data_IF_888017961934
#
_entry.id   IF_888017961934
#
_cell.length_a   1.000
_cell.length_b   1.000
_cell.length_c   1.000
_cell.angle_alpha   90.00
_cell.angle_beta   90.00
_cell.angle_gamma   90.00
#
_symmetry.space_group_name_H-M   'P 1'
#
loop_
_entity.id
_entity.type
_entity.pdbx_description
1 polymer ?
#
# COMPACT_ATOMS: atom_id res chain seq x y z
N UNK A 1 67.29 -70.92 9.07
CA UNK A 1 67.86 -69.55 9.00
C UNK A 1 67.76 -68.28 10.21
N UNK A 2 67.53 -67.66 11.60
CA UNK A 2 68.78 -67.33 11.88
C UNK A 2 69.61 -66.23 10.79
N UNK A 3 69.62 -65.32 10.89
CA UNK A 3 70.06 -64.39 11.87
C UNK A 3 69.57 -63.05 12.02
N UNK A 4 69.35 -62.43 13.10
CA UNK A 4 70.44 -61.17 13.92
C UNK A 4 70.02 -59.70 12.52
N UNK A 5 70.10 -58.29 13.04
CA UNK A 5 70.68 -57.81 14.63
C UNK A 5 69.78 -56.77 15.09
N UNK A 6 69.90 -56.03 15.79
CA UNK A 6 69.56 -55.24 17.44
C UNK A 6 69.87 -53.42 17.37
N UNK A 7 69.31 -53.41 18.73
CA UNK A 7 69.27 -51.68 18.82
C UNK A 7 68.31 -50.92 18.34
N UNK A 8 67.81 -49.96 19.12
CA UNK A 8 67.74 -49.99 21.21
C UNK A 8 68.75 -48.68 21.20
N UNK A 9 68.07 -47.07 21.60
CA UNK A 9 67.95 -46.17 22.28
C UNK A 9 67.26 -44.80 22.10
N UNK A 10 66.16 -44.18 23.10
CA UNK A 10 66.21 -44.02 24.45
C UNK A 10 66.40 -43.00 24.92
N UNK A 11 65.59 -41.84 24.50
CA UNK A 11 65.64 -40.71 25.68
C UNK A 11 66.64 -39.62 25.51
N UNK A 12 66.57 -38.82 25.39
CA UNK A 12 66.48 -37.28 25.90
C UNK A 12 65.30 -35.93 25.70
N UNK A 13 65.29 -35.23 26.93
CA UNK A 13 64.35 -33.94 26.57
C UNK A 13 65.21 -32.86 27.06
N UNK A 14 65.40 -31.79 26.42
CA UNK A 14 66.06 -31.07 27.26
C UNK A 14 64.47 -29.94 26.78
N UNK A 15 64.29 -29.07 27.38
CA UNK A 15 63.75 -27.66 27.76
C UNK A 15 64.72 -26.04 27.29
N UNK A 16 64.32 -25.28 26.92
CA UNK A 16 64.97 -24.52 26.90
C UNK A 16 64.49 -23.09 27.01
N UNK A 17 64.38 -22.14 27.84
CA UNK A 17 62.81 -21.10 28.21
C UNK A 17 63.37 -19.40 27.56
N UNK A 18 62.43 -18.71 27.62
CA UNK A 18 62.50 -17.58 27.04
C UNK A 18 62.63 -17.23 25.59
N UNK A 19 62.23 -15.71 25.27
CA UNK A 19 61.47 -14.44 25.81
C UNK A 19 60.30 -13.97 25.63
N UNK A 20 60.01 -13.06 25.51
CA UNK A 20 58.04 -12.75 25.75
C UNK A 20 57.21 -13.00 24.13
N UNK A 21 56.13 -12.10 24.09
CA UNK A 21 55.81 -11.69 25.11
C UNK A 21 54.08 -11.96 25.09
N UNK A 22 53.76 -11.28 26.29
CA UNK A 22 52.22 -11.46 26.40
C UNK A 22 51.39 -10.14 25.34
N UNK A 23 50.86 -10.68 25.08
CA UNK A 23 49.46 -9.46 24.66
C UNK A 23 48.19 -10.39 24.16
N UNK A 24 47.26 -9.30 25.05
CA UNK A 24 45.68 -9.62 26.06
C UNK A 24 45.40 -10.13 24.97
N UNK A 25 43.91 -10.84 25.42
CA UNK A 25 42.81 -11.37 24.67
C UNK A 25 41.93 -9.63 24.25
N UNK A 26 42.28 -9.63 23.04
CA UNK A 26 41.17 -8.57 22.92
C UNK A 26 39.88 -9.52 22.41
N UNK A 27 38.65 -9.28 22.87
CA UNK A 27 37.30 -9.27 23.01
C UNK A 27 37.10 -8.59 21.86
N UNK A 28 37.01 -8.91 20.32
CA UNK A 28 36.63 -7.76 19.34
C UNK A 28 35.17 -8.16 19.35
N UNK A 29 34.51 -7.61 19.83
CA UNK A 29 32.90 -6.85 20.13
C UNK A 29 33.17 -6.70 18.09
N UNK A 30 32.35 -7.28 17.39
CA UNK A 30 32.55 -6.63 16.23
C UNK A 30 31.24 -5.37 16.06
N UNK A 31 31.90 -4.61 16.39
CA UNK A 31 31.68 -2.88 16.07
C UNK A 31 30.90 -3.03 14.64
N UNK A 32 29.62 -3.51 14.25
CA UNK A 32 29.00 -3.61 12.95
C UNK A 32 28.98 -2.05 12.56
N UNK A 33 29.30 -1.90 11.30
CA UNK A 33 29.65 -0.54 10.93
C UNK A 33 28.27 0.15 10.80
N UNK A 34 28.30 0.79 11.46
CA UNK A 34 26.40 1.29 11.34
C UNK A 34 25.46 1.44 10.01
N UNK A 35 26.72 2.06 9.29
CA UNK A 35 26.31 2.40 7.81
C UNK A 35 26.14 1.27 6.86
N UNK A 36 26.63 -0.05 7.46
CA UNK A 36 26.73 -1.78 6.57
C UNK A 36 25.83 -1.94 6.75
N UNK A 37 25.18 -1.77 8.37
CA UNK A 37 24.32 -2.75 8.86
C UNK A 37 22.58 -1.86 8.55
N UNK A 38 22.70 -0.68 8.79
CA UNK A 38 21.89 -0.02 7.98
C UNK A 38 21.74 -0.40 6.26
N UNK A 39 22.48 0.00 5.89
CA UNK A 39 22.88 -0.67 4.47
C UNK A 39 22.29 -2.13 4.18
N UNK A 40 22.59 -3.04 5.02
CA UNK A 40 22.16 -4.10 4.74
C UNK A 40 20.61 -4.44 5.66
N UNK A 41 20.13 -3.79 6.06
CA UNK A 41 19.11 -3.66 6.86
C UNK A 41 18.49 -3.14 5.45
N UNK A 42 18.49 -1.98 4.53
CA UNK A 42 17.74 -1.37 3.97
C UNK A 42 17.49 -2.40 2.62
N UNK A 43 18.61 -3.81 2.51
CA UNK A 43 18.27 -4.53 1.48
C UNK A 43 17.19 -6.25 2.12
N UNK A 44 16.87 -6.07 3.49
CA UNK A 44 16.31 -6.74 4.04
C UNK A 44 14.93 -6.60 4.51
N UNK A 45 13.87 -7.07 4.10
CA UNK A 45 12.52 -7.36 4.18
C UNK A 45 12.44 -7.63 6.06
N UNK A 46 12.09 -6.99 6.97
CA UNK A 46 12.12 -7.33 8.31
C UNK A 46 10.60 -8.24 8.64
N UNK A 47 11.06 -9.16 9.42
CA UNK A 47 10.11 -10.69 9.67
C UNK A 47 8.59 -9.89 10.59
N UNK A 48 9.03 -8.25 10.95
CA UNK A 48 7.51 -8.17 10.85
C UNK A 48 6.65 -7.05 9.66
N UNK A 49 7.47 -6.54 8.77
CA UNK A 49 6.87 -6.56 7.67
C UNK A 49 6.12 -6.96 6.54
N UNK A 50 7.19 -8.61 6.49
CA UNK A 50 7.01 -9.87 6.10
C UNK A 50 5.28 -10.56 6.71
N UNK A 51 5.45 -10.03 8.07
CA UNK A 51 4.00 -10.79 8.82
C UNK A 51 2.60 -10.03 8.23
N UNK A 52 3.52 -8.76 8.41
CA UNK A 52 1.93 -7.70 8.19
C UNK A 52 1.60 -7.76 6.50
N UNK A 53 2.63 -8.05 5.56
CA UNK A 53 1.71 -8.31 4.35
C UNK A 53 1.28 -9.76 4.28
N UNK A 54 2.01 -10.97 4.53
CA UNK A 54 1.81 -12.34 4.72
C UNK A 54 0.07 -12.69 5.31
N UNK A 55 0.21 -11.47 6.51
CA UNK A 55 -1.92 -11.55 7.22
C UNK A 55 -3.16 -10.81 6.47
N UNK A 56 -1.97 -9.67 5.25
CA UNK A 56 -2.74 -9.17 3.96
C UNK A 56 -3.44 -9.84 3.02
N UNK A 57 -2.06 -11.19 2.20
CA UNK A 57 -2.49 -11.78 1.66
C UNK A 57 -3.13 -12.67 1.81
N UNK A 58 -3.10 -13.21 2.99
CA UNK A 58 -4.16 -14.43 3.51
C UNK A 58 -5.37 -13.99 3.40
N UNK A 59 -5.97 -12.70 3.66
CA UNK A 59 -7.41 -11.69 3.73
C UNK A 59 -7.61 -11.89 2.18
N UNK A 60 -6.73 -11.51 1.30
CA UNK A 60 -7.34 -11.51 -0.12
C UNK A 60 -7.49 -12.55 -0.55
N UNK A 61 -6.45 -13.63 -0.50
CA UNK A 61 -6.81 -14.86 -0.98
C UNK A 61 -8.33 -15.42 -0.70
N UNK A 62 -8.40 -15.94 0.90
CA UNK A 62 -9.85 -15.79 1.83
C UNK A 62 -10.96 -15.49 0.76
N UNK A 63 -10.86 -14.05 0.38
CA UNK A 63 -11.98 -13.28 -0.04
C UNK A 63 -12.04 -13.58 -1.44
N UNK A 64 -11.25 -14.35 -1.86
CA UNK A 64 -11.55 -14.52 -3.72
C UNK A 64 -11.40 -16.30 -3.16
N UNK A 65 -11.94 -16.69 -2.47
CA UNK A 65 -12.38 -17.98 -2.08
C UNK A 65 -10.94 -19.41 -2.31
N UNK A 66 -9.69 -18.25 -2.14
CA UNK A 66 -8.39 -19.02 -3.03
C UNK A 66 -7.31 -19.74 -1.43
N UNK A 67 -6.93 -19.68 -1.77
CA UNK A 67 -5.54 -20.42 -0.29
C UNK A 67 -4.23 -19.57 -0.41
N UNK A 68 -4.06 -18.93 0.55
CA UNK A 68 -2.49 -18.51 0.34
C UNK A 68 -1.21 -19.82 0.57
N UNK A 69 -0.10 -19.25 -0.24
CA UNK A 69 1.36 -20.14 -0.76
C UNK A 69 1.93 -18.81 0.27
N UNK A 70 3.08 -19.34 0.98
CA UNK A 70 3.85 -18.78 1.76
C UNK A 70 4.78 -18.41 0.49
N UNK A 71 5.23 -17.06 0.25
CA UNK A 71 6.40 -16.68 -0.59
C UNK A 71 7.56 -16.21 0.14
N UNK A 72 8.59 -16.28 -0.83
CA UNK A 72 9.94 -16.16 -0.13
C UNK A 72 10.26 -14.64 -1.11
N UNK A 73 10.42 -13.47 -0.25
CA UNK A 73 10.47 -12.31 -0.76
C UNK A 73 11.97 -11.77 -1.10
N UNK A 74 12.51 -10.85 -1.87
CA UNK A 74 14.07 -11.02 -2.26
C UNK A 74 14.10 -9.68 -2.96
N UNK A 75 15.06 -8.64 -2.68
CA UNK A 75 15.25 -7.23 -3.48
C UNK A 75 15.52 -7.58 -4.25
N UNK A 76 14.41 -6.63 -5.13
CA UNK A 76 14.95 -6.39 -6.89
C UNK A 76 15.80 -5.75 -7.26
N UNK A 77 16.98 -6.03 -8.28
CA UNK A 77 17.89 -5.27 -8.81
C UNK A 77 17.69 -4.65 -10.36
N UNK A 78 15.77 -4.59 -10.34
CA UNK A 78 15.64 -3.90 -11.88
C UNK A 78 14.27 -4.59 -12.58
N UNK A 79 13.98 -4.45 -13.06
CA UNK A 79 12.62 -5.02 -13.65
C UNK A 79 12.98 -6.32 -14.99
N UNK A 80 13.96 -6.46 -15.06
CA UNK A 80 13.98 -8.17 -15.55
C UNK A 80 14.25 -8.87 -13.99
N UNK A 81 15.03 -8.39 -13.26
CA UNK A 81 14.91 -9.52 -12.34
C UNK A 81 13.39 -9.75 -11.94
N UNK A 82 12.63 -8.65 -11.46
CA UNK A 82 11.56 -9.23 -11.16
C UNK A 82 10.53 -10.12 -11.87
N UNK A 83 10.63 -9.89 -13.39
CA UNK A 83 10.04 -10.69 -14.62
C UNK A 83 10.39 -12.36 -14.09
N UNK A 84 11.80 -12.51 -14.57
CA UNK A 84 12.80 -13.38 -13.99
C UNK A 84 12.22 -14.69 -12.59
N UNK A 85 11.38 -13.35 -11.73
CA UNK A 85 11.26 -14.16 -10.13
C UNK A 85 10.05 -14.40 -10.04
N UNK A 86 9.36 -13.67 -10.92
CA UNK A 86 7.68 -13.44 -10.45
C UNK A 86 7.15 -14.64 -11.51
N UNK A 87 7.24 -14.29 -12.81
CA UNK A 87 6.74 -15.16 -14.06
C UNK A 87 7.46 -16.41 -13.96
N UNK A 88 8.73 -16.09 -14.24
CA UNK A 88 9.60 -17.33 -15.01
C UNK A 88 9.50 -18.54 -13.45
N UNK A 89 9.36 -18.16 -12.56
CA UNK A 89 9.91 -18.66 -10.67
C UNK A 89 8.71 -19.24 -10.52
N UNK A 90 7.24 -18.91 -11.06
CA UNK A 90 6.23 -19.04 -9.83
C UNK A 90 5.71 -20.30 -9.15
N UNK A 91 6.10 -21.66 -9.68
CA UNK A 91 6.61 -23.32 -9.05
C UNK A 91 7.52 -22.74 -7.59
N UNK A 92 8.12 -21.99 -7.71
CA UNK A 92 8.99 -21.96 -6.43
C UNK A 92 8.94 -20.91 -5.16
N UNK A 93 7.36 -20.12 -5.44
CA UNK A 93 6.94 -19.42 -4.12
C UNK A 93 7.96 -18.46 -3.82
N UNK A 94 8.10 -17.77 -5.07
CA UNK A 94 9.18 -16.50 -5.06
C UNK A 94 8.75 -14.91 -5.30
N UNK A 95 9.23 -13.94 -4.52
CA UNK A 95 8.59 -12.49 -4.94
C UNK A 95 9.28 -11.58 -4.77
N UNK A 96 8.91 -10.49 -5.41
CA UNK A 96 10.33 -9.45 -5.34
C UNK A 96 9.87 -8.47 -4.08
N UNK A 97 10.57 -7.65 -3.66
CA UNK A 97 10.64 -6.18 -3.30
C UNK A 97 11.94 -5.44 -3.78
N UNK A 98 11.40 -3.87 -3.57
CA UNK A 98 12.06 -2.91 -3.16
C UNK A 98 11.57 -2.23 -2.02
N UNK A 99 12.95 -1.12 -1.66
CA UNK A 99 12.66 -0.52 -0.42
C UNK A 99 12.99 1.29 -0.66
N UNK A 100 11.75 1.94 0.44
CA UNK A 100 11.76 3.30 0.28
C UNK A 100 11.35 3.91 1.13
N UNK A 101 11.49 5.19 1.55
CA UNK A 101 10.83 6.19 2.70
C UNK A 101 9.70 6.73 2.11
N UNK A 102 8.72 6.17 1.93
CA UNK A 102 7.00 6.55 2.02
C UNK A 102 6.67 7.92 2.49
N UNK A 103 6.93 7.52 3.92
CA UNK A 103 5.63 8.26 4.88
C UNK A 103 7.14 8.99 5.66
N UNK A 104 8.05 9.70 5.64
CA UNK A 104 8.97 10.35 5.82
C UNK A 104 9.14 10.20 7.53
N UNK A 105 9.16 8.82 7.84
CA UNK A 105 9.33 8.78 9.16
C UNK A 105 10.71 7.84 9.53
N UNK A 106 11.57 8.02 8.13
CA UNK A 106 12.83 7.34 8.68
C UNK A 106 12.95 5.90 8.64
N UNK A 107 12.38 5.12 8.47
CA UNK A 107 12.26 3.45 8.32
C UNK A 107 12.17 3.20 6.99
N UNK A 108 12.38 1.80 6.45
CA UNK A 108 12.48 1.44 5.14
C UNK A 108 10.85 0.58 5.39
N UNK A 109 10.71 1.18 4.34
CA UNK A 109 8.76 0.72 3.79
C UNK A 109 9.51 0.13 2.72
N UNK A 110 8.69 -0.76 2.44
CA UNK A 110 8.40 -1.27 1.51
C UNK A 110 7.47 -1.89 -0.24
N UNK A 111 8.22 -2.08 -1.66
CA UNK A 111 6.73 -2.38 -2.12
C UNK A 111 7.09 -3.60 -2.72
N UNK A 112 6.13 -4.60 -2.55
CA UNK A 112 5.85 -6.17 -2.81
C UNK A 112 5.77 -6.12 -4.13
N UNK A 113 6.01 -7.41 -4.88
CA UNK A 113 5.30 -8.38 -6.02
C UNK A 113 5.48 -9.64 -5.99
N UNK A 114 4.23 -10.10 -6.13
CA UNK A 114 4.35 -11.84 -6.10
C UNK A 114 3.13 -12.60 -6.70
N UNK A 115 3.59 -13.97 -7.16
CA UNK A 115 2.97 -14.32 -7.86
C UNK A 115 1.44 -14.39 -7.33
N UNK A 116 0.13 -14.50 -8.15
CA UNK A 116 -0.54 -14.55 -7.74
C UNK A 116 -1.27 -13.93 -6.38
N UNK A 117 -0.45 -12.81 -6.01
CA UNK A 117 -0.90 -11.78 -4.74
C UNK A 117 -0.64 -13.38 -3.29
N UNK A 118 -0.01 -13.95 -3.54
CA UNK A 118 0.74 -15.06 -2.49
C UNK A 118 -0.64 -16.48 -2.44
N UNK A 119 -1.87 -16.04 -3.66
CA UNK A 119 -2.71 -17.42 -3.51
C UNK A 119 -2.25 -18.25 -4.19
N UNK A 120 -2.51 -19.42 -3.82
CA UNK A 120 -2.23 -20.88 -4.88
C UNK A 120 -2.74 -21.05 -6.35
N UNK A 121 -4.03 -20.46 -6.51
CA UNK A 121 -4.90 -20.49 -8.08
C UNK A 121 -3.36 -19.94 -8.83
N UNK A 122 -3.53 -20.69 -10.43
CA UNK A 122 -2.60 -20.22 -11.28
C UNK A 122 -2.81 -18.86 -11.77
N UNK A 123 -1.49 -18.42 -11.62
CA UNK A 123 -1.59 -16.90 -11.89
C UNK A 123 -1.07 -16.74 -13.34
N UNK A 124 -1.81 -15.80 -14.22
CA UNK A 124 -1.89 -15.80 -15.87
C UNK A 124 -0.23 -16.01 -15.96
N UNK A 125 0.09 -15.67 -17.21
CA UNK A 125 0.87 -14.91 -17.68
C UNK A 125 0.46 -13.52 -17.84
N UNK A 126 1.33 -12.78 -16.62
CA UNK A 126 0.80 -11.33 -16.49
C UNK A 126 1.42 -10.21 -17.57
N UNK A 127 2.27 -10.71 -18.53
CA UNK A 127 2.83 -9.90 -19.58
C UNK A 127 3.06 -8.57 -19.43
N UNK A 128 2.96 -7.90 -20.29
CA UNK A 128 2.70 -6.40 -19.64
C UNK A 128 2.21 -5.63 -19.17
N UNK A 129 1.13 -6.41 -18.42
CA UNK A 129 0.52 -5.29 -17.46
C UNK A 129 1.39 -5.74 -15.84
N UNK A 130 1.95 -6.88 -16.12
CA UNK A 130 2.58 -7.32 -14.68
C UNK A 130 2.03 -8.15 -13.58
N UNK A 131 2.37 -8.09 -12.55
CA UNK A 131 1.80 -8.62 -11.42
C UNK A 131 1.45 -7.69 -10.32
N UNK A 132 0.31 -8.54 -9.26
CA UNK A 132 0.07 -7.42 -8.08
C UNK A 132 1.10 -6.94 -7.61
N UNK A 133 0.87 -5.92 -6.80
CA UNK A 133 2.04 -4.81 -6.57
C UNK A 133 1.67 -4.33 -5.11
N UNK A 134 2.14 -4.66 -4.15
CA UNK A 134 1.42 -4.36 -2.70
C UNK A 134 2.11 -3.66 -1.91
N UNK A 135 1.91 -2.59 -0.94
CA UNK A 135 2.95 -1.58 -0.46
C UNK A 135 2.82 -2.25 1.04
N UNK A 136 4.14 -2.43 1.87
CA UNK A 136 4.19 -2.60 3.54
C UNK A 136 4.88 -0.76 3.70
N UNK A 137 3.61 -0.25 4.42
CA UNK A 137 4.30 0.92 5.09
C UNK A 137 4.47 0.99 6.45
N UNK A 138 5.71 0.96 6.79
CA UNK A 138 6.33 1.31 8.87
C UNK A 138 5.02 2.43 9.28
N UNK A 139 4.45 2.04 10.32
CA UNK A 139 3.72 2.68 11.05
C UNK A 139 3.76 2.38 12.83
N UNK A 140 3.04 3.76 13.27
CA UNK A 140 3.16 3.77 14.70
C UNK A 140 2.53 2.26 15.70
N UNK A 141 3.30 1.69 15.79
CA UNK A 141 3.18 -0.16 16.35
C UNK A 141 3.85 -1.19 15.97
N UNK A 142 4.24 -1.33 14.08
CA UNK A 142 5.30 -1.78 13.53
C UNK A 142 4.76 -1.72 12.21
N UNK A 143 3.93 -2.68 11.57
CA UNK A 143 3.97 -2.32 9.78
C UNK A 143 2.46 -2.37 9.02
N UNK A 144 2.04 -2.14 8.26
CA UNK A 144 0.74 -2.39 8.02
C UNK A 144 1.11 -2.53 6.17
N UNK A 145 0.05 -3.43 5.63
CA UNK A 145 0.39 -3.80 4.16
C UNK A 145 -0.76 -3.12 3.50
N UNK A 146 -0.79 -2.46 2.49
CA UNK A 146 -1.52 -1.87 1.22
C UNK A 146 -2.02 -2.35 0.01
N UNK A 147 -3.15 -2.59 -0.34
CA UNK A 147 -2.90 -2.74 -2.37
C UNK A 147 -2.30 -1.68 -2.67
N UNK A 148 -2.30 -1.80 -3.72
CA UNK A 148 -1.72 -0.91 -5.17
C UNK A 148 -2.13 -0.98 -6.19
N UNK A 149 -1.07 -1.66 -7.11
CA UNK A 149 -1.65 -1.65 -8.30
C UNK A 149 -1.23 -3.18 -9.12
N UNK A 150 -1.72 -2.73 -10.86
CA UNK A 150 -0.55 -3.84 -11.53
C UNK A 150 0.52 -3.73 -12.42
N UNK A 151 1.73 -3.78 -12.39
CA UNK A 151 2.61 -3.76 -12.97
C UNK A 151 3.82 -4.26 -12.88
N UNK A 152 4.88 -4.26 -13.29
CA UNK A 152 6.44 -4.51 -13.06
C UNK A 152 7.58 -3.32 -12.65
N UNK A 153 7.57 -3.76 -10.93
CA UNK A 153 8.00 -2.69 -9.90
C UNK A 153 9.71 -2.98 -10.22
N UNK A 154 11.01 -1.77 -10.27
CA UNK A 154 11.88 -1.90 -10.10
C UNK A 154 12.44 -0.86 -9.06
N UNK A 155 13.68 -1.19 -8.18
CA UNK A 155 14.42 0.63 -8.01
C UNK A 155 14.41 1.37 -8.75
N UNK A 156 14.42 1.95 -9.73
CA UNK A 156 14.66 2.88 -10.97
C UNK A 156 13.60 3.77 -11.30
N UNK A 157 12.30 2.85 -10.13
CA UNK A 157 11.42 3.69 -10.10
C UNK A 157 10.97 4.67 -9.44
N UNK A 158 12.11 4.30 -7.94
CA UNK A 158 11.49 5.17 -6.58
C UNK A 158 12.47 6.60 -7.18
N UNK A 159 11.43 7.52 -6.91
CA UNK A 159 11.98 8.91 -6.69
C UNK A 159 11.65 9.51 -5.26
N UNK A 160 12.57 10.65 -5.35
CA UNK A 160 12.28 11.55 -4.13
C UNK A 160 11.30 12.96 -4.29
N UNK A 161 10.23 12.88 -3.42
CA UNK A 161 9.81 14.26 -3.92
C UNK A 161 9.39 15.11 -2.17
N UNK A 162 10.73 16.10 -1.76
CA UNK A 162 11.04 16.79 -0.84
C UNK A 162 12.20 15.77 0.20
N UNK A 163 10.80 15.54 1.39
CA UNK A 163 11.16 14.49 2.14
C UNK A 163 10.36 13.64 2.51
N UNK A 164 10.15 12.55 1.67
CA UNK A 164 9.53 11.37 1.06
C UNK A 164 9.73 11.20 0.28
N UNK A 165 9.75 9.90 -0.18
CA UNK A 165 10.02 9.04 -1.64
C UNK A 165 8.59 8.47 -2.35
N UNK A 166 8.73 8.35 -3.35
CA UNK A 166 7.18 7.78 -4.72
C UNK A 166 7.69 7.16 -5.33
N UNK A 167 6.80 6.16 -5.88
CA UNK A 167 6.74 5.32 -6.79
C UNK A 167 6.49 5.69 -8.26
N UNK A 168 7.51 6.26 -9.31
CA UNK A 168 6.87 6.45 -10.05
C UNK A 168 7.03 5.83 -11.19
N UNK A 169 5.44 5.23 -11.92
CA UNK A 169 5.10 4.34 -12.59
C UNK A 169 4.93 5.07 -13.85
N UNK A 170 5.58 4.54 -14.82
CA UNK A 170 5.29 4.53 -16.08
C UNK A 170 4.24 4.32 -16.69
N UNK A 171 3.41 4.90 -17.44
CA UNK A 171 2.01 4.93 -18.10
C UNK A 171 1.74 5.77 -19.22
N UNK A 172 1.09 5.32 -19.70
CA UNK A 172 0.45 5.73 -21.49
C UNK A 172 -0.80 5.70 -21.59
N UNK A 173 -1.72 7.07 -20.66
CA UNK A 173 -2.98 7.04 -20.81
C UNK A 173 -3.04 8.64 -21.80
N UNK A 174 -4.21 8.13 -23.13
CA UNK A 174 -4.84 9.99 -23.43
C UNK A 174 -5.98 10.10 -22.34
N UNK A 175 -5.68 11.17 -21.66
CA UNK A 175 -7.11 12.11 -21.37
C UNK A 175 -7.34 13.11 -22.16
N UNK A 176 -8.09 13.65 -21.92
CA UNK A 176 -8.83 15.00 -22.73
C UNK A 176 -8.03 16.14 -22.76
N UNK A 177 -7.28 15.89 -22.01
CA UNK A 177 -6.15 17.37 -21.91
C UNK A 177 -4.84 17.26 -22.84
N UNK A 178 -4.78 16.16 -22.61
CA UNK A 178 -3.67 15.41 -23.26
C UNK A 178 -2.90 13.75 -22.46
N UNK A 179 -1.85 13.74 -22.80
CA UNK A 179 -1.44 12.41 -21.98
C UNK A 179 -1.21 12.30 -20.55
N UNK A 180 -1.10 11.60 -20.00
CA UNK A 180 -0.45 10.83 -18.67
C UNK A 180 0.63 9.64 -19.22
N UNK A 181 1.14 10.32 -18.79
CA UNK A 181 2.62 9.00 -19.03
C UNK A 181 3.37 8.75 -17.68
N UNK A 182 3.29 9.59 -16.53
CA UNK A 182 3.46 8.99 -14.99
C UNK A 182 2.65 9.11 -13.84
N UNK A 183 2.00 7.84 -13.20
CA UNK A 183 1.87 8.52 -12.22
C UNK A 183 2.74 8.18 -10.53
N UNK A 184 2.91 8.99 -9.79
CA UNK A 184 3.68 8.21 -8.73
C UNK A 184 2.63 8.30 -7.51
N UNK A 185 2.68 6.98 -7.08
CA UNK A 185 2.23 6.41 -5.81
C UNK A 185 3.04 6.65 -4.74
N UNK A 186 2.47 7.06 -3.61
CA UNK A 186 3.03 7.10 -2.23
C UNK A 186 2.41 7.73 -1.00
N UNK A 187 2.73 8.03 -0.01
CA UNK A 187 2.11 7.87 1.44
C UNK A 187 0.96 9.58 1.30
N UNK A 188 -0.71 9.07 1.51
CA UNK A 188 -1.50 10.13 1.65
C UNK A 188 -1.72 10.23 3.44
N UNK A 189 -0.86 9.96 4.41
CA UNK A 189 -1.05 10.30 5.20
C UNK A 189 -2.22 9.15 6.52
N UNK A 190 -2.87 8.36 5.42
CA UNK A 190 -3.42 7.10 6.54
C UNK A 190 -3.26 6.18 5.35
N UNK A 191 -3.12 5.73 4.54
CA UNK A 191 -2.22 4.55 3.16
C UNK A 191 -1.51 5.14 2.00
N UNK A 192 -1.55 4.33 1.15
CA UNK A 192 -0.97 4.47 0.04
C UNK A 192 -1.72 4.80 -1.21
N UNK A 193 -1.11 5.59 -2.25
CA UNK A 193 -2.23 6.28 -3.70
C UNK A 193 -1.53 6.93 -4.65
N UNK A 194 -2.19 7.13 -5.80
CA UNK A 194 -1.48 7.79 -6.88
C UNK A 194 -1.48 9.52 -6.33
N UNK A 195 -0.74 9.90 -5.64
CA UNK A 195 -0.10 11.42 -5.03
C UNK A 195 -0.13 11.98 -6.15
N UNK A 196 0.63 11.92 -7.50
CA UNK A 196 1.15 12.90 -8.45
C UNK A 196 0.97 12.35 -9.93
N UNK A 197 0.17 12.89 -11.12
CA UNK A 197 0.12 12.32 -12.18
C UNK A 197 1.40 13.92 -13.14
N UNK A 198 1.68 12.55 -14.27
CA UNK A 198 2.51 13.72 -15.05
C UNK A 198 2.63 13.25 -16.54
N UNK A 199 2.66 14.45 -17.30
CA UNK A 199 2.62 14.65 -18.89
C UNK A 199 4.10 14.14 -19.31
N UNK A 200 3.87 14.16 -20.58
CA UNK A 200 4.83 13.67 -21.54
C UNK A 200 5.86 14.97 -21.69
N UNK A 201 6.18 16.78 -21.24
CA UNK A 201 6.91 17.42 -20.29
C UNK A 201 7.33 17.68 -19.11
N UNK A 202 6.88 16.65 -18.16
CA UNK A 202 7.10 16.40 -16.68
C UNK A 202 6.09 16.92 -16.33
N UNK A 203 5.29 17.86 -16.51
CA UNK A 203 4.31 18.76 -15.96
C UNK A 203 3.20 18.34 -15.42
N UNK A 204 3.12 18.59 -13.92
CA UNK A 204 1.76 17.85 -13.14
C UNK A 204 0.38 18.31 -13.81
N UNK A 205 -0.28 17.44 -14.05
CA UNK A 205 -1.63 17.23 -14.35
C UNK A 205 -2.62 16.47 -13.60
N UNK A 206 -3.81 16.67 -13.82
CA UNK A 206 -5.06 15.73 -13.28
C UNK A 206 -4.84 14.55 -14.24
N UNK A 207 -6.14 13.52 -13.90
CA UNK A 207 -6.38 12.28 -14.88
C UNK A 207 -6.97 12.77 -16.37
N UNK A 208 -6.82 14.01 -16.64
CA UNK A 208 -7.31 13.27 -17.62
C UNK A 208 -6.33 14.25 -19.04
N UNK A 209 -5.04 14.69 -17.72
CA UNK A 209 -3.66 14.96 -18.53
C UNK A 209 -4.24 16.90 -18.54
N UNK A 210 -4.81 17.23 -18.01
CA UNK A 210 -5.29 18.74 -17.98
C UNK A 210 -3.84 19.61 -16.46
N UNK A 211 -3.65 20.46 -17.39
CA UNK A 211 -2.75 21.29 -16.36
C UNK A 211 -3.20 21.70 -14.80
N UNK A 212 -2.61 21.01 -13.42
CA UNK A 212 -2.68 21.57 -12.68
C UNK A 212 -1.84 22.65 -12.38
N UNK A 213 -1.73 23.35 -11.81
CA UNK A 213 -1.12 24.74 -10.87
C UNK A 213 -0.74 23.92 -9.82
N UNK A 214 0.78 23.87 -9.36
CA UNK A 214 1.20 23.71 -8.45
C UNK A 214 0.41 24.25 -7.08
N UNK A 215 -0.49 24.15 -6.57
CA UNK A 215 -1.31 24.05 -5.87
C UNK A 215 -0.25 23.49 -4.69
N UNK A 216 0.49 24.23 -3.76
CA UNK A 216 1.75 23.76 -2.57
C UNK A 216 0.29 22.80 -2.09
N UNK A 217 0.70 21.99 -1.26
CA UNK A 217 0.65 20.80 -0.02
C UNK A 217 0.47 21.90 0.76
N UNK A 218 -1.05 22.68 0.80
CA UNK A 218 -1.18 23.67 2.09
C UNK A 218 -1.43 22.29 2.99
N UNK A 219 -0.76 21.69 4.28
CA UNK A 219 -1.12 21.29 5.80
C UNK A 219 -2.38 22.10 6.02
N UNK A 220 -3.25 22.14 5.39
CA UNK A 220 -4.63 22.52 6.19
C UNK A 220 -4.70 22.08 7.53
N UNK A 221 -4.05 22.21 8.68
CA UNK A 221 -4.25 21.44 9.95
C UNK A 221 -5.73 22.36 10.88
N UNK A 222 -6.60 22.41 9.59
CA UNK A 222 -7.99 23.00 10.23
C UNK A 222 -8.85 21.54 10.70
N UNK A 223 -8.91 21.30 11.62
CA UNK A 223 -9.82 19.76 11.53
C UNK A 223 -11.25 19.92 11.16
N UNK A 224 -11.08 18.32 10.14
CA UNK A 224 -12.52 18.89 9.67
C UNK A 224 -13.49 18.46 10.32
N UNK A 225 -14.54 19.83 10.18
CA UNK A 225 -15.85 19.47 10.82
C UNK A 225 -16.64 18.51 9.61
N UNK A 226 -17.64 17.50 10.41
CA UNK A 226 -18.42 17.29 9.59
C UNK A 226 -19.80 17.77 9.01
N UNK A 227 -19.94 17.77 8.12
CA UNK A 227 -21.17 18.84 7.72
C UNK A 227 -22.36 18.62 8.23
N UNK A 228 -23.47 19.71 8.37
CA UNK A 228 -24.19 20.06 9.64
C UNK A 228 -25.57 19.12 9.20
N UNK A 229 -25.14 17.84 8.57
CA UNK A 229 -26.50 16.44 8.35
C UNK A 229 -26.58 15.74 9.43
N UNK A 230 -27.60 15.07 9.36
CA UNK A 230 -27.95 13.72 10.31
C UNK A 230 -26.56 12.82 9.78
N UNK A 231 -26.13 12.37 10.86
CA UNK A 231 -25.43 10.83 11.03
C UNK A 231 -26.51 9.95 10.61
N UNK A 232 -25.86 8.69 10.08
CA UNK A 232 -26.56 7.64 9.42
C UNK A 232 -26.76 7.52 8.20
N UNK A 233 -27.83 6.79 7.39
CA UNK A 233 -27.90 6.32 6.37
C UNK A 233 -28.72 7.08 5.35
N UNK A 234 -28.69 7.07 3.59
CA UNK A 234 -28.83 8.26 2.91
C UNK A 234 -29.03 7.50 1.93
N UNK A 235 -30.43 8.01 0.89
CA UNK A 235 -30.96 7.14 -0.42
C UNK A 235 -30.19 8.66 -1.79
N UNK A 236 -29.37 8.06 -2.36
CA UNK A 236 -29.10 8.75 -3.75
C UNK A 236 -30.00 8.54 -4.75
N UNK A 237 -30.56 9.60 -5.38
CA UNK A 237 -31.88 9.94 -6.48
C UNK A 237 -32.89 8.83 -6.21
N UNK A 238 -33.37 8.38 -4.84
CA UNK A 238 -34.07 7.31 -4.81
C UNK A 238 -35.13 7.65 -3.19
N UNK A 239 -36.33 6.91 -3.07
CA UNK A 239 -36.93 6.71 -1.95
C UNK A 239 -35.91 5.80 -0.73
N UNK A 240 -35.84 6.45 0.59
CA UNK A 240 -35.73 5.19 1.45
C UNK A 240 -36.22 4.03 1.43
N UNK A 241 -37.43 3.66 0.84
CA UNK A 241 -38.00 2.10 0.68
C UNK A 241 -37.15 1.53 -0.28
N UNK A 242 -36.83 2.20 -1.42
CA UNK A 242 -36.35 1.61 -2.66
C UNK A 242 -34.95 1.28 -2.67
N UNK A 243 -34.17 2.40 -2.04
CA UNK A 243 -32.69 1.97 -1.65
C UNK A 243 -32.28 0.51 -1.07
N UNK A 244 -33.68 0.87 0.00
CA UNK A 244 -33.20 -0.47 1.16
C UNK A 244 -33.36 -1.34 0.26
N UNK A 245 -34.27 -1.92 -0.38
CA UNK A 245 -35.04 -2.48 -1.32
C UNK A 245 -33.59 -3.23 -2.56
N UNK A 246 -33.10 -2.04 -2.82
CA UNK A 246 -31.97 -2.82 -3.81
C UNK A 246 -30.47 -2.99 -2.93
N UNK A 247 -30.20 -2.17 -1.66
CA UNK A 247 -29.35 -2.78 -1.04
C UNK A 247 -29.51 -4.21 -0.08
N UNK A 248 -30.99 -4.76 -0.75
CA UNK A 248 -31.39 -6.36 -0.52
C UNK A 248 -30.72 -7.43 -1.47
N UNK A 249 -31.27 -6.57 -2.73
CA UNK A 249 -30.76 -7.52 -4.31
C UNK A 249 -29.45 -7.44 -4.90
N UNK A 250 -28.91 -6.38 -4.36
CA UNK A 250 -27.46 -6.00 -5.05
C UNK A 250 -26.42 -5.37 -3.98
N UNK A 251 -24.97 -5.70 -4.49
CA UNK A 251 -24.16 -5.02 -3.01
C UNK A 251 -24.53 -3.53 -2.66
N UNK A 252 -23.88 -3.24 -1.62
CA UNK A 252 -23.97 -2.27 -0.81
C UNK A 252 -23.39 -1.03 -2.20
N UNK A 253 -21.85 -1.68 -2.54
CA UNK A 253 -21.25 -0.56 -3.14
C UNK A 253 -21.70 -0.49 -4.85
N UNK A 254 -22.68 -1.03 -5.49
CA UNK A 254 -24.07 -1.31 -6.19
C UNK A 254 -25.21 -0.28 -6.00
N UNK A 255 -25.47 0.08 -4.50
CA UNK A 255 -26.77 0.67 -4.45
C UNK A 255 -26.54 2.01 -4.62
N UNK A 256 -28.12 2.65 -4.48
CA UNK A 256 -28.27 3.77 -4.07
C UNK A 256 -28.32 4.01 -2.39
N UNK A 257 -27.91 2.70 -1.57
CA UNK A 257 -27.94 3.35 -0.32
C UNK A 257 -26.35 3.41 0.33
N UNK A 258 -26.32 4.89 0.85
CA UNK A 258 -24.93 5.48 1.72
C UNK A 258 -25.22 5.43 2.90
N UNK A 259 -24.00 5.61 3.69
CA UNK A 259 -23.69 5.75 5.25
C UNK A 259 -22.65 7.05 5.46
N UNK A 260 -23.23 7.83 6.32
CA UNK A 260 -22.25 8.81 6.56
C UNK A 260 -22.15 9.23 7.86
N UNK A 261 -20.84 8.97 8.97
CA UNK A 261 -20.88 10.16 10.27
C UNK A 261 -19.64 11.12 9.92
N UNK A 262 -18.90 11.34 11.00
CA UNK A 262 -18.27 11.92 11.49
C UNK A 262 -16.79 11.68 11.56
N UNK A 263 -16.72 10.49 11.42
CA UNK A 263 -15.31 9.60 11.16
C UNK A 263 -15.17 9.15 10.03
N UNK A 264 -16.46 8.34 9.26
CA UNK A 264 -16.04 8.30 7.85
C UNK A 264 -17.27 7.76 6.87
N UNK A 265 -17.44 7.40 6.14
CA UNK A 265 -18.42 7.37 5.16
C UNK A 265 -18.48 6.28 3.91
N UNK A 266 -19.70 5.89 3.36
CA UNK A 266 -19.71 5.64 2.09
C UNK A 266 -20.67 5.38 1.29
N UNK A 267 -20.38 5.91 0.06
CA UNK A 267 -21.41 5.89 -1.27
C UNK A 267 -21.22 4.72 -2.17
N UNK A 268 -21.98 4.18 -2.43
CA UNK A 268 -21.31 2.74 -3.25
C UNK A 268 -19.96 2.65 -3.03
N UNK A 269 -18.85 2.38 -4.12
CA UNK A 269 -17.24 2.82 -4.04
C UNK A 269 -16.50 3.70 -3.36
N UNK A 270 -17.62 5.23 -3.00
CA UNK A 270 -16.43 6.20 -2.14
C UNK A 270 -16.65 5.79 -0.66
N UNK A 271 -15.24 5.25 -0.04
CA UNK A 271 -15.20 5.54 1.51
C UNK A 271 -14.84 6.80 1.77
N UNK A 272 -15.70 7.80 2.48
CA UNK A 272 -14.89 8.91 3.45
C UNK A 272 -14.36 8.76 4.34
N UNK A 273 -13.35 9.54 4.31
CA UNK A 273 -12.16 9.50 5.55
C UNK A 273 -11.70 10.79 5.95
N UNK A 274 -12.45 11.96 4.89
CA UNK A 274 -12.60 13.27 5.87
C UNK A 274 -12.98 14.29 5.53
N UNK A 275 -13.90 15.21 6.24
CA UNK A 275 -14.81 16.51 5.57
C UNK A 275 -13.58 17.74 5.16
N UNK A 276 -14.61 18.82 4.32
CA UNK A 276 -13.87 19.89 5.04
C UNK A 276 -14.81 20.83 4.64
N UNK A 277 -14.83 21.82 5.31
CA UNK A 277 -15.63 23.11 4.51
C UNK A 277 -15.08 24.05 3.69
N UNK A 278 -16.00 24.20 2.98
CA UNK A 278 -15.47 25.48 1.59
C UNK A 278 -16.85 26.68 1.74
N UNK A 279 -16.95 26.92 2.52
CA UNK A 279 -17.62 28.04 3.22
C UNK A 279 -18.99 28.13 3.07
N UNK A 280 -20.20 28.54 3.26
CA UNK A 280 -21.51 28.86 2.88
C UNK A 280 -21.98 26.96 3.54
N UNK A 281 -22.98 26.69 2.75
CA UNK A 281 -23.38 25.26 3.34
C UNK A 281 -22.43 24.87 1.68
N UNK A 282 -21.45 24.54 1.55
CA UNK A 282 -20.80 23.62 0.93
C UNK A 282 -19.31 22.97 0.98
N UNK A 283 -19.35 21.52 1.17
CA UNK A 283 -18.09 20.76 1.72
C UNK A 283 -17.79 19.99 0.79
N UNK A 284 -16.66 19.81 1.34
CA UNK A 284 -15.81 18.51 0.40
C UNK A 284 -16.06 17.56 1.29
N UNK A 285 -16.55 16.24 0.84
CA UNK A 285 -15.75 14.84 1.19
C UNK A 285 -14.27 14.28 0.69
N UNK A 286 -13.12 13.97 1.68
CA UNK A 286 -12.48 13.32 0.86
C UNK A 286 -12.20 11.88 0.96
N UNK A 287 -12.06 11.66 0.56
CA UNK A 287 -12.24 9.69 0.18
C UNK A 287 -11.51 9.03 -0.51
N UNK A 288 -11.70 7.96 -0.54
CA UNK A 288 -10.84 6.81 -2.09
C UNK A 288 -12.40 5.87 -2.62
N UNK A 289 -12.10 5.83 -3.98
CA UNK A 289 -12.71 5.35 -4.53
C UNK A 289 -12.53 4.32 -5.18
N UNK A 290 -13.04 3.12 -4.90
CA UNK A 290 -12.89 1.45 -4.77
C UNK A 290 -13.05 1.44 -6.14
N UNK A 291 -12.65 0.20 -7.06
CA UNK A 291 -12.88 -0.02 -7.91
C UNK A 291 -12.04 -1.72 -8.28
N UNK A 292 -12.42 -2.04 -9.80
CA UNK A 292 -11.88 -3.34 -9.90
C UNK A 292 -10.64 -3.80 -10.21
N UNK A 293 -9.87 -2.57 -10.18
CA UNK A 293 -8.47 -2.56 -10.67
C UNK A 293 -7.53 -1.71 -9.11
N UNK A 294 -8.23 -1.41 -8.45
CA UNK A 294 -7.54 -1.04 -6.87
C UNK A 294 -8.45 -0.03 -6.30
N UNK A 295 -7.69 0.59 -5.48
CA UNK A 295 -8.27 2.18 -4.70
C UNK A 295 -7.29 3.36 -4.71
N UNK A 296 -8.45 4.59 -5.70
CA UNK A 296 -7.84 5.52 -5.82
C UNK A 296 -7.87 6.93 -4.64
N UNK A 297 -7.94 8.26 -4.80
CA UNK A 297 -8.22 8.82 -3.82
C UNK A 297 -9.03 10.09 -4.86
N UNK A 298 -10.55 10.04 -3.92
CA UNK A 298 -11.53 10.76 -4.90
C UNK A 298 -11.93 11.72 -3.96
N UNK A 299 -12.73 12.54 -4.35
CA UNK A 299 -13.51 14.03 -3.60
C UNK A 299 -14.70 13.83 -4.20
N UNK A 300 -15.95 14.18 -3.08
CA UNK A 300 -17.28 14.47 -3.81
C UNK A 300 -17.15 16.01 -2.76
N UNK A 301 -17.81 16.96 -3.70
CA UNK A 301 -18.40 18.56 -3.49
C UNK A 301 -19.71 18.27 -3.47
N UNK A 302 -20.25 18.50 -2.35
CA UNK A 302 -21.39 18.61 -1.90
C UNK A 302 -22.31 20.27 -1.18
N UNK A 303 -23.61 20.68 -1.42
CA UNK A 303 -24.13 21.63 -1.15
C UNK A 303 -24.90 20.70 -0.36
N UNK A 304 -25.43 21.59 0.87
CA UNK A 304 -25.92 20.97 1.90
C UNK A 304 -27.35 22.00 2.43
N UNK A 305 -28.05 21.31 2.06
CA UNK A 305 -29.48 21.92 1.88
C UNK A 305 -30.42 21.83 3.21
N UNK A 306 -30.40 21.22 3.84
CA UNK A 306 -31.14 20.87 5.39
C UNK A 306 -30.17 19.71 5.98
N UNK A 307 -30.23 19.59 6.93
CA UNK A 307 -30.31 18.58 8.10
C UNK A 307 -30.09 16.88 7.52
N UNK A 308 -31.37 16.99 6.61
CA UNK A 308 -31.96 15.77 6.11
C UNK A 308 -32.01 15.37 4.59
N UNK A 309 -30.88 16.53 3.60
CA UNK A 309 -31.49 16.69 2.35
C UNK A 309 -29.88 17.41 2.20
N UNK A 310 -28.77 16.53 0.96
CA UNK A 310 -27.80 17.73 0.10
C UNK A 310 -27.49 16.97 -1.13
N UNK A 311 -26.91 17.80 -1.80
CA UNK A 311 -27.23 17.01 -3.19
C UNK A 311 -25.58 17.17 -3.37
N UNK A 312 -24.65 16.50 -4.15
CA UNK A 312 -23.35 16.27 -5.09
C UNK A 312 -23.29 17.13 -5.98
N UNK A 313 -22.07 17.98 -5.74
CA UNK A 313 -22.33 18.89 -7.04
C UNK A 313 -20.45 18.44 -8.34
N UNK A 314 -21.34 17.98 -9.35
CA UNK A 314 -20.41 17.34 -10.71
C UNK A 314 -21.44 18.14 -11.82
N UNK A 315 -21.02 16.94 -12.60
CA UNK A 315 -21.48 16.79 -14.51
C UNK A 315 -22.86 16.00 -14.32
N UNK A 316 -23.22 15.06 -13.28
CA UNK A 316 -24.21 14.29 -12.71
C UNK A 316 -24.57 15.11 -11.17
N UNK A 317 -25.32 15.92 -11.16
CA UNK A 317 -25.39 16.36 -9.34
C UNK A 317 -26.58 15.24 -8.83
N UNK A 318 -26.09 14.78 -7.88
CA UNK A 318 -27.22 13.58 -7.26
C UNK A 318 -27.86 14.11 -5.98
N UNK A 319 -28.98 14.11 -5.75
CA UNK A 319 -29.81 14.01 -4.49
C UNK A 319 -29.64 13.33 -3.66
N UNK A 320 -28.93 13.44 -1.95
CA UNK A 320 -29.09 12.26 -0.88
C UNK A 320 -30.19 12.87 0.19
N UNK A 321 -30.75 12.03 0.03
CA UNK A 321 -32.09 12.08 1.45
C UNK A 321 -31.83 11.18 2.42
N UNK A 322 -31.84 11.77 4.03
CA UNK A 322 -31.42 11.00 4.73
C UNK A 322 -32.14 9.99 5.24
N UNK A 323 -32.49 8.77 5.51
CA UNK A 323 -33.21 7.83 5.49
C UNK A 323 -33.09 7.25 7.52
N UNK A 324 -34.34 7.43 8.23
CA UNK A 324 -34.04 7.01 9.87
C UNK A 324 -33.54 5.60 9.95
N UNK A 325 -32.76 5.56 10.83
CA UNK A 325 -32.00 4.37 10.68
C UNK A 325 -32.97 3.37 11.79
N UNK A 326 -34.12 3.35 12.05
CA UNK A 326 -35.09 2.57 12.03
C UNK A 326 -36.09 1.69 11.08
N UNK A 327 -35.88 2.37 10.02
CA UNK A 327 -36.00 1.79 8.40
C UNK A 327 -35.02 0.85 8.04
N UNK A 328 -33.63 0.96 8.13
CA UNK A 328 -32.88 0.30 7.68
C UNK A 328 -32.54 -1.11 8.18
N UNK A 329 -32.56 -2.25 7.70
CA UNK A 329 -32.17 -3.44 8.24
C UNK A 329 -31.42 -3.64 8.71
N UNK A 330 -31.16 -4.62 9.58
CA UNK A 330 -30.45 -5.14 10.94
C UNK A 330 -29.23 -5.65 9.60
N UNK A 331 -29.40 -6.38 8.66
CA UNK A 331 -28.21 -7.08 7.95
C UNK A 331 -27.59 -6.29 7.15
N UNK A 332 -28.31 -4.92 6.74
CA UNK A 332 -27.39 -3.89 5.86
C UNK A 332 -26.75 -3.01 6.56
N UNK A 333 -27.48 -2.60 8.31
CA UNK A 333 -26.57 -2.03 9.14
C UNK A 333 -25.24 -2.70 9.64
N UNK A 334 -25.19 -4.14 9.44
CA UNK A 334 -23.79 -4.64 10.15
C UNK A 334 -22.48 -4.36 9.06
N UNK A 335 -23.19 -4.38 7.76
CA UNK A 335 -22.45 -3.89 6.68
C UNK A 335 -21.80 -2.99 6.56
N UNK A 336 -22.46 -1.91 7.10
CA UNK A 336 -21.73 -0.49 7.62
C UNK A 336 -21.60 -0.12 8.40
N UNK A 337 -22.00 -1.14 9.33
CA UNK A 337 -21.11 -0.61 11.16
C UNK A 337 -19.95 -1.76 11.26
N UNK A 338 -19.42 -2.38 10.40
CA UNK A 338 -18.10 -2.97 10.67
C UNK A 338 -16.65 -2.10 10.38
#
# INVERSE_FOLDING_TARGET
MKTLLTHLTLVLAVSVTACGSESSAASGEARGNPAADAAAAANALPPAALAAWESFARGQCRDQGERFAAVRLAPLAGRGHAVDLVEQHFAGGKGGFVSADFNADGRPDFVVTTPGHGCVGDGPAYGDQGPPVDFIVSVAGGYQAFDGFMDWISPTMIARRGDRDVLDLPIGVNGRCGPVTTVAWGWTGDGVDAVERRNDSGQLVDREGCAVSAQSHVNEGGGGSFPPIEPGYWAEDASCLDAIRDALEIPLDQSGLAYFDAQRGWAGRFEVVRYTALGGNRYRMHGRHHTEVGTEPAQMDILVDSRTSFTEQGEFARRYTHCPTSQIPASIRREFEQ
#
